data_IF_673243225267
#
_entry.id   IF_673243225267
#
_cell.length_a   1.000
_cell.length_b   1.000
_cell.length_c   1.000
_cell.angle_alpha   90.00
_cell.angle_beta   90.00
_cell.angle_gamma   90.00
#
_symmetry.space_group_name_H-M   'P 1'
#
loop_
_entity.id
_entity.type
_entity.pdbx_description
1 polymer ?
#
# COMPACT_ATOMS: atom_id res chain seq x y z
N UNK A 1 -6.59 -39.16 0.97
CA UNK A 1 -5.91 -38.21 1.88
C UNK A 1 -4.53 -38.12 1.13
N UNK A 2 -4.12 -36.75 0.02
CA UNK A 2 -2.76 -36.93 -0.38
C UNK A 2 -2.24 -36.18 0.46
N UNK A 3 -0.85 -36.59 1.41
CA UNK A 3 -0.39 -35.62 1.84
C UNK A 3 0.21 -34.73 0.80
N UNK A 4 0.08 -33.29 1.07
CA UNK A 4 0.98 -32.48 0.39
C UNK A 4 2.72 -32.63 0.43
N UNK A 5 3.59 -33.40 -0.15
CA UNK A 5 4.79 -32.93 -0.10
C UNK A 5 5.38 -31.85 0.11
N UNK A 6 6.26 -31.19 0.94
CA UNK A 6 6.65 -30.05 0.83
C UNK A 6 7.50 -29.58 -0.07
N UNK A 7 7.19 -28.69 -0.48
CA UNK A 7 8.16 -28.45 -1.63
C UNK A 7 9.46 -28.98 -2.25
N UNK A 8 9.83 -29.61 -2.76
CA UNK A 8 11.31 -29.99 -2.82
C UNK A 8 12.49 -29.22 -3.74
N UNK A 9 12.28 -27.76 -3.73
CA UNK A 9 12.70 -26.78 -4.26
C UNK A 9 11.75 -25.48 -4.06
N UNK A 10 12.52 -24.41 -2.94
CA UNK A 10 12.69 -23.18 -3.00
C UNK A 10 12.94 -22.24 -3.80
N UNK A 11 12.32 -21.56 -4.71
CA UNK A 11 12.60 -20.34 -5.25
C UNK A 11 12.28 -18.86 -4.89
N UNK A 12 13.51 -18.01 -5.03
CA UNK A 12 13.60 -16.78 -5.06
C UNK A 12 12.74 -15.74 -6.15
N UNK A 13 11.41 -15.72 -6.17
CA UNK A 13 10.45 -14.67 -6.75
C UNK A 13 10.86 -13.61 -6.57
N UNK A 14 10.56 -12.75 -7.32
CA UNK A 14 10.20 -11.03 -7.16
C UNK A 14 8.63 -10.88 -7.29
N UNK A 15 7.91 -10.18 -6.63
CA UNK A 15 7.00 -9.83 -7.40
C UNK A 15 6.60 -8.53 -7.36
N UNK A 16 5.63 -8.01 -8.60
CA UNK A 16 5.91 -7.10 -9.46
C UNK A 16 4.87 -5.93 -8.39
N UNK A 17 4.32 -6.02 -7.49
CA UNK A 17 3.97 -5.03 -6.37
C UNK A 17 2.54 -4.15 -6.77
N UNK A 18 2.04 -4.75 -7.46
CA UNK A 18 0.86 -4.32 -7.85
C UNK A 18 -0.01 -5.19 -7.46
N UNK A 19 -1.28 -5.04 -7.20
CA UNK A 19 -2.52 -5.58 -6.79
C UNK A 19 -3.93 -5.09 -6.71
N UNK A 20 -4.70 -5.54 -5.85
CA UNK A 20 -6.40 -5.27 -5.69
C UNK A 20 -6.51 -5.78 -4.01
N UNK A 21 -7.11 -4.34 -3.77
CA UNK A 21 -7.71 -4.58 -2.46
C UNK A 21 -8.73 -5.50 -1.98
N UNK A 22 -8.37 -6.22 -1.19
CA UNK A 22 -9.43 -7.98 -1.61
C UNK A 22 -10.14 -7.73 -0.04
N UNK A 23 -10.25 -6.95 0.87
CA UNK A 23 -11.00 -6.11 2.29
C UNK A 23 -9.94 -5.35 2.76
N UNK A 24 -10.58 -4.54 3.41
CA UNK A 24 -9.80 -3.37 4.56
C UNK A 24 -10.49 -3.08 5.42
N UNK A 25 -9.96 -2.34 6.35
CA UNK A 25 -10.80 -1.74 7.57
C UNK A 25 -10.15 -0.23 7.99
N UNK A 26 -10.91 0.51 8.48
CA UNK A 26 -10.73 1.78 8.99
C UNK A 26 -10.08 1.89 9.84
N UNK A 27 -9.90 2.45 10.87
CA UNK A 27 -8.67 2.82 12.21
C UNK A 27 -9.85 4.37 12.18
N UNK A 28 -10.75 4.48 12.48
CA UNK A 28 -11.03 5.92 12.98
C UNK A 28 -10.46 7.24 13.75
N UNK A 29 -10.18 6.77 15.20
CA UNK A 29 -10.06 7.13 16.29
C UNK A 29 -9.13 6.14 17.33
N UNK A 30 -8.66 6.99 17.83
CA UNK A 30 -7.36 6.72 18.67
C UNK A 30 -7.25 5.78 19.25
N UNK A 31 -8.52 5.89 20.22
CA UNK A 31 -9.07 4.49 20.61
C UNK A 31 -9.20 3.01 20.73
N UNK A 32 -9.25 3.13 19.31
CA UNK A 32 -9.58 1.86 18.17
C UNK A 32 -7.50 1.65 17.69
N UNK A 33 -6.59 2.52 17.39
CA UNK A 33 -5.54 2.21 17.86
C UNK A 33 -4.88 1.32 18.75
N UNK A 34 -3.65 0.22 18.09
CA UNK A 34 -2.81 -0.39 18.72
C UNK A 34 -1.77 0.36 19.30
N UNK A 35 -1.02 -0.10 20.41
CA UNK A 35 -0.35 1.17 21.01
C UNK A 35 0.81 1.23 20.16
N UNK A 36 1.20 2.56 19.98
CA UNK A 36 2.66 3.50 19.31
C UNK A 36 1.72 3.39 17.59
N UNK A 37 0.58 3.19 17.15
CA UNK A 37 0.09 3.94 16.00
C UNK A 37 -0.97 4.63 15.92
N UNK A 38 -1.12 5.24 17.18
CA UNK A 38 -1.95 6.63 17.32
C UNK A 38 -1.73 7.95 16.32
N UNK A 39 -0.23 7.95 16.13
CA UNK A 39 -0.23 9.23 15.58
C UNK A 39 -0.27 9.08 13.92
N UNK A 40 -0.91 7.96 12.95
CA UNK A 40 -1.65 7.17 12.22
C UNK A 40 -3.06 7.55 11.86
N UNK A 41 -3.73 7.51 13.11
CA UNK A 41 -4.64 8.12 12.96
C UNK A 41 -5.48 9.14 12.28
N UNK A 42 -6.52 8.78 11.19
CA UNK A 42 -7.12 8.16 10.87
C UNK A 42 -6.47 7.10 9.60
N UNK A 43 -6.52 6.11 9.69
CA UNK A 43 -5.84 5.13 8.69
C UNK A 43 -6.87 4.26 8.37
N UNK A 44 -6.10 3.36 7.22
CA UNK A 44 -6.65 2.11 6.60
C UNK A 44 -5.91 0.93 6.83
N UNK A 45 -6.26 -0.51 7.34
CA UNK A 45 -5.60 -1.62 6.70
C UNK A 45 -6.22 -2.64 5.81
N UNK A 46 -5.50 -3.33 5.05
CA UNK A 46 -5.94 -3.93 3.97
C UNK A 46 -5.37 -4.91 3.84
N UNK A 47 -6.33 -6.29 3.05
CA UNK A 47 -5.91 -7.30 2.80
C UNK A 47 -5.46 -6.80 1.29
N UNK A 48 -3.95 -7.22 0.76
CA UNK A 48 -4.29 -6.81 -0.62
C UNK A 48 -4.21 -8.42 -1.51
N UNK A 49 -4.61 -8.87 -2.40
CA UNK A 49 -4.21 -9.80 -3.60
C UNK A 49 -3.37 -9.26 -4.66
N UNK A 50 -2.25 -9.48 -4.93
CA UNK A 50 -0.85 -9.29 -5.28
C UNK A 50 -1.80 -9.76 -6.51
N UNK A 51 -1.17 -9.61 -7.98
CA UNK A 51 -1.36 -10.47 -9.32
C UNK A 51 -0.97 -11.29 -9.21
N UNK A 52 0.55 -11.91 -8.44
CA UNK A 52 0.78 -13.31 -8.49
C UNK A 52 -0.22 -13.98 -8.04
N UNK A 53 -1.03 -13.85 -7.16
CA UNK A 53 -1.65 -14.42 -6.73
C UNK A 53 -2.31 -14.60 -4.86
N UNK A 54 -0.64 -14.48 -4.00
CA UNK A 54 -0.56 -14.26 -2.84
C UNK A 54 -1.83 -12.67 -1.91
N UNK A 55 -2.18 -13.18 -0.80
CA UNK A 55 -2.59 -12.01 0.16
C UNK A 55 -1.93 -11.53 1.04
N UNK A 56 -1.57 -10.43 0.78
CA UNK A 56 -0.80 -9.77 1.45
C UNK A 56 -1.47 -8.57 3.01
N UNK A 57 -1.42 -8.39 3.83
CA UNK A 57 -1.39 -7.67 5.02
C UNK A 57 -0.74 -6.39 4.67
N UNK A 58 -1.37 -5.15 4.44
CA UNK A 58 -0.52 -3.83 4.45
C UNK A 58 -1.54 -2.72 5.25
N UNK A 59 -1.06 -1.72 5.60
CA UNK A 59 -1.96 -0.09 5.51
C UNK A 59 -1.84 0.40 4.26
N UNK A 60 -2.91 1.27 3.88
CA UNK A 60 -2.69 1.97 2.84
C UNK A 60 -2.51 3.47 3.05
N UNK A 61 -2.08 4.00 1.98
CA UNK A 61 -1.49 5.48 1.82
C UNK A 61 -1.72 6.10 0.79
N UNK A 62 -1.76 7.10 0.93
CA UNK A 62 -1.68 8.84 -0.34
C UNK A 62 -3.12 8.42 -1.05
N UNK A 63 -4.84 7.85 -0.41
CA UNK A 63 -5.70 7.58 -0.45
C UNK A 63 -6.51 8.31 0.99
N UNK A 64 -7.95 8.83 -0.29
CA UNK A 64 -8.89 9.55 1.25
C UNK A 64 -9.46 8.21 1.25
N UNK A 65 -9.92 8.39 3.01
CA UNK A 65 -10.43 6.85 3.38
C UNK A 65 -11.99 6.72 3.14
N UNK A 66 -12.84 8.24 2.42
CA UNK A 66 -13.68 7.47 1.68
C UNK A 66 -13.90 7.41 0.29
N UNK A 67 -12.70 6.80 -0.47
CA UNK A 67 -12.49 6.55 -1.48
C UNK A 67 -12.17 5.04 -1.91
N UNK A 68 -11.83 4.24 -0.32
CA UNK A 68 -11.03 2.92 -0.67
C UNK A 68 -12.44 2.14 -0.76
N UNK A 69 -12.06 1.12 -1.87
CA UNK A 69 -13.03 0.43 -2.05
C UNK A 69 -12.25 -1.30 -2.20
N UNK A 70 -13.25 -2.26 -2.04
CA UNK A 70 -12.67 -3.97 -2.56
C UNK A 70 -12.79 -3.32 -4.08
N UNK A 71 -11.55 -4.33 -4.34
CA UNK A 71 -11.30 -4.37 -6.14
C UNK A 71 -10.95 -3.16 -6.46
N UNK A 72 -10.37 -2.26 -5.38
CA UNK A 72 -9.73 -0.98 -5.86
C UNK A 72 -7.78 -1.41 -6.29
N UNK A 73 -7.41 -1.44 -7.66
CA UNK A 73 -6.55 -1.03 -7.71
C UNK A 73 -5.00 -0.16 -6.40
N UNK A 74 -3.96 -1.21 -6.79
CA UNK A 74 -3.64 -0.52 -5.48
C UNK A 74 -1.42 -0.94 -5.81
N UNK A 75 -0.68 -0.22 -5.84
CA UNK A 75 0.64 -0.24 -6.14
C UNK A 75 1.58 -0.70 -4.72
N UNK A 76 2.34 -1.38 -4.34
CA UNK A 76 3.27 -1.36 -3.38
C UNK A 76 4.60 -0.09 -3.31
N UNK A 77 4.71 0.55 -2.04
CA UNK A 77 5.20 1.58 -1.99
C UNK A 77 6.43 1.25 -0.69
N UNK A 78 7.30 1.66 -0.83
CA UNK A 78 8.46 1.56 0.85
C UNK A 78 7.90 3.10 1.70
N UNK A 79 7.64 2.79 2.67
CA UNK A 79 7.39 3.85 4.19
C UNK A 79 8.08 4.26 4.86
N UNK A 80 8.14 5.05 6.02
CA UNK A 80 8.50 4.85 7.37
C UNK A 80 7.64 4.34 8.00
N UNK A 81 7.80 3.15 8.66
CA UNK A 81 6.88 2.28 9.59
C UNK A 81 6.60 3.15 10.89
N UNK A 82 7.95 3.12 11.69
CA UNK A 82 8.24 3.80 12.54
C UNK A 82 9.67 3.63 13.19
N UNK A 83 10.16 4.22 14.76
CA UNK A 83 10.85 4.51 14.81
C UNK A 83 11.01 3.42 16.03
N UNK A 84 12.15 2.63 16.47
CA UNK A 84 12.26 1.73 17.89
C UNK A 84 13.46 1.57 18.52
N UNK A 85 13.65 1.46 19.98
CA UNK A 85 14.80 1.16 20.57
C UNK A 85 15.17 2.96 21.32
N UNK A 86 16.17 2.83 22.19
CA UNK A 86 16.57 3.72 22.43
C UNK A 86 17.59 4.66 21.72
N UNK A 87 17.86 4.06 20.75
CA UNK A 87 18.65 5.06 19.30
C UNK A 87 18.14 5.20 18.14
N UNK A 88 16.48 5.02 18.11
CA UNK A 88 15.77 5.40 17.29
C UNK A 88 16.20 5.13 16.08
N UNK A 89 15.98 3.41 15.76
CA UNK A 89 16.75 2.73 14.51
C UNK A 89 14.95 3.61 14.15
N UNK A 90 15.19 3.98 12.75
CA UNK A 90 13.92 3.62 11.25
C UNK A 90 13.83 2.47 11.00
N UNK A 91 12.47 2.09 10.86
CA UNK A 91 11.92 0.96 10.00
C UNK A 91 11.15 1.27 9.16
N UNK A 92 11.81 1.02 7.88
CA UNK A 92 11.20 0.66 6.60
C UNK A 92 9.94 -0.15 6.28
N UNK A 93 9.63 -0.06 5.45
CA UNK A 93 8.41 -1.58 4.84
C UNK A 93 7.41 -1.06 3.72
N UNK A 94 6.73 -2.12 3.54
CA UNK A 94 5.43 -1.54 2.41
C UNK A 94 4.49 -1.36 2.86
N UNK A 95 3.76 -0.45 2.75
CA UNK A 95 2.52 0.46 2.41
C UNK A 95 1.89 0.14 0.73
N UNK A 96 0.74 0.17 0.67
CA UNK A 96 -0.07 0.02 -0.61
C UNK A 96 -0.64 1.50 -0.84
N UNK A 97 -0.54 2.28 -2.09
CA UNK A 97 -1.33 3.58 -2.69
C UNK A 97 -2.10 3.43 -3.84
N UNK A 98 -2.99 3.82 -4.22
CA UNK A 98 -3.68 3.83 -5.83
C UNK A 98 -2.59 4.48 -6.64
N UNK A 99 -2.54 3.68 -8.24
CA UNK A 99 -1.59 4.04 -8.51
C UNK A 99 -1.41 5.47 -9.05
N UNK A 100 -0.19 5.81 -9.53
CA UNK A 100 -0.02 7.37 -9.95
C UNK A 100 -0.59 7.54 -11.32
N UNK A 101 -1.63 8.09 -11.70
CA UNK A 101 -1.92 8.21 -12.94
C UNK A 101 -1.16 8.66 -13.86
N UNK A 102 -0.66 7.97 -15.05
CA UNK A 102 -0.02 8.25 -15.96
C UNK A 102 -0.43 9.56 -17.10
N UNK A 103 -0.15 10.93 -16.53
CA UNK A 103 -0.70 11.46 -18.12
C UNK A 103 -0.40 10.91 -19.13
N UNK A 104 -1.67 11.07 -19.95
CA UNK A 104 -1.62 10.91 -20.96
C UNK A 104 -1.63 12.18 -21.87
N UNK A 105 -1.05 13.32 -21.56
CA UNK A 105 -0.88 14.44 -22.36
C UNK A 105 0.46 15.04 -22.57
N UNK A 106 0.30 15.25 -23.55
CA UNK A 106 1.86 15.61 -24.43
C UNK A 106 2.57 16.52 -23.90
N UNK A 107 3.58 16.37 -23.55
CA UNK A 107 4.53 17.34 -23.41
C UNK A 107 4.28 18.97 -23.77
N UNK A 108 3.69 19.04 -24.80
CA UNK A 108 3.03 20.27 -25.47
C UNK A 108 1.56 20.88 -24.56
N UNK A 109 0.60 20.23 -24.59
CA UNK A 109 -0.29 20.40 -23.61
C UNK A 109 0.20 20.40 -22.11
N UNK A 110 1.23 19.92 -21.65
CA UNK A 110 1.32 20.61 -20.33
C UNK A 110 2.53 21.75 -20.12
N UNK A 111 3.03 21.71 -21.20
CA UNK A 111 3.69 23.10 -21.02
C UNK A 111 2.43 24.24 -20.89
N UNK A 112 1.81 24.15 -21.92
CA UNK A 112 0.33 24.98 -22.05
C UNK A 112 -0.16 25.40 -20.94
N UNK A 113 -0.52 24.38 -20.30
CA UNK A 113 -1.40 24.51 -18.93
C UNK A 113 -0.52 24.66 -18.17
N UNK A 114 0.65 24.98 -17.56
CA UNK A 114 1.64 25.25 -16.99
C UNK A 114 1.59 26.89 -17.17
N UNK A 115 2.18 27.75 -18.14
CA UNK A 115 2.13 28.54 -19.09
C UNK A 115 1.02 29.70 -18.68
N UNK A 116 0.16 28.80 -18.97
CA UNK A 116 -1.66 30.02 -18.54
C UNK A 116 -2.51 29.30 -17.18
N UNK A 117 -1.54 29.26 -16.15
CA UNK A 117 -1.94 29.25 -14.71
C UNK A 117 -2.10 31.04 -14.55
N UNK A 118 -2.50 31.43 -13.47
CA UNK A 118 -2.90 32.79 -13.09
C UNK A 118 -1.74 32.85 -11.97
#
# INVERSE_FOLDING_TARGET
MRELMAPTSIEVGRFSGRGTVWSFAIIPRTDYAPEGFEFLVPYAVAIVRLEEGPLVTAMLTDVNLGDIKIGMEVEMVSRFLTETGERGLRTYGYKFRPPIPVSTKTMAEVIEEIMNLP
#
